data_IF_519060983264
#
_entry.id   IF_519060983264
#
_cell.length_a   1.000
_cell.length_b   1.000
_cell.length_c   1.000
_cell.angle_alpha   90.00
_cell.angle_beta   90.00
_cell.angle_gamma   90.00
#
_symmetry.space_group_name_H-M   'P 1'
#
loop_
_entity.id
_entity.type
_entity.pdbx_description
1 polymer ?
#
# COMPACT_ATOMS: atom_id res chain seq x y z
N UNK A 1 1.87 -23.01 -14.83
CA UNK A 1 1.55 -24.51 -14.12
C UNK A 1 1.11 -24.67 -12.61
N UNK A 2 1.43 -23.57 -11.41
CA UNK A 2 0.90 -23.71 -10.26
C UNK A 2 -0.04 -23.19 -9.85
N UNK A 3 -0.66 -21.75 -11.01
CA UNK A 3 -2.29 -21.56 -10.67
C UNK A 3 -3.33 -22.28 -11.54
N UNK A 4 -2.93 -23.20 -12.35
CA UNK A 4 -4.15 -24.15 -13.22
C UNK A 4 -3.98 -25.45 -11.25
N UNK A 5 -2.79 -25.48 -11.31
CA UNK A 5 -2.96 -26.66 -10.09
C UNK A 5 -3.61 -25.95 -8.70
N UNK A 6 -3.39 -24.71 -8.32
CA UNK A 6 -4.34 -24.24 -7.27
C UNK A 6 -6.13 -23.87 -7.63
N UNK A 7 -5.90 -23.90 -8.56
CA UNK A 7 -7.62 -23.52 -9.61
C UNK A 7 -8.26 -25.06 -9.23
N UNK A 8 -7.17 -25.95 -9.98
CA UNK A 8 -8.15 -27.55 -9.64
C UNK A 8 -8.37 -27.86 -8.18
N UNK A 9 -7.59 -27.51 -7.24
CA UNK A 9 -7.63 -27.59 -5.65
C UNK A 9 -8.89 -27.03 -5.17
N UNK A 10 -9.20 -25.54 -5.52
CA UNK A 10 -10.15 -25.01 -4.93
C UNK A 10 -11.70 -25.41 -5.59
N UNK A 11 -11.56 -26.19 -6.75
CA UNK A 11 -12.83 -26.57 -7.56
C UNK A 11 -13.72 -28.02 -6.69
N UNK A 12 -12.35 -28.54 -6.43
CA UNK A 12 -12.45 -30.23 -6.18
C UNK A 12 -12.43 -30.12 -4.36
N UNK A 13 -11.97 -28.57 -3.92
CA UNK A 13 -13.04 -28.71 -2.08
C UNK A 13 -14.22 -27.98 -2.33
N UNK A 14 -14.65 -27.34 -3.35
CA UNK A 14 -16.20 -26.84 -3.37
C UNK A 14 -16.99 -27.70 -4.49
N UNK A 15 -16.48 -29.11 -4.57
CA UNK A 15 -17.17 -30.51 -4.69
C UNK A 15 -17.51 -31.08 -4.03
N UNK A 16 -16.48 -31.52 -2.85
CA UNK A 16 -17.01 -32.10 -1.66
C UNK A 16 -18.12 -31.45 -0.95
N UNK A 17 -18.30 -30.43 -0.58
CA UNK A 17 -19.17 -29.75 0.11
C UNK A 17 -20.87 -29.97 -0.14
N UNK A 18 -21.00 -30.59 -1.63
CA UNK A 18 -22.36 -30.27 -2.09
C UNK A 18 -22.95 -31.59 -1.80
N UNK A 19 -22.20 -32.74 -1.41
CA UNK A 19 -22.94 -34.16 -1.71
C UNK A 19 -23.88 -34.69 -0.29
N UNK A 20 -24.51 -33.67 0.48
CA UNK A 20 -24.96 -34.22 1.65
C UNK A 20 -26.63 -33.92 1.94
N UNK A 21 -27.07 -33.48 0.92
CA UNK A 21 -28.47 -33.12 1.31
C UNK A 21 -29.86 -33.37 0.44
N UNK A 22 -29.78 -34.78 0.29
CA UNK A 22 -30.56 -35.35 -0.61
C UNK A 22 -31.50 -36.50 0.31
N UNK A 23 -33.00 -35.50 0.83
CA UNK A 23 -33.63 -36.40 1.24
C UNK A 23 -34.99 -35.78 1.65
N UNK A 24 -36.34 -35.87 1.09
CA UNK A 24 -37.44 -35.81 1.23
C UNK A 24 -38.03 -34.57 1.54
N UNK A 25 -39.25 -34.47 0.58
CA UNK A 25 -40.59 -34.61 0.86
C UNK A 25 -41.13 -32.66 0.72
N UNK A 26 -41.74 -32.88 -0.19
CA UNK A 26 -43.56 -32.00 -0.51
C UNK A 26 -43.31 -30.89 -0.79
N UNK A 27 -43.65 -30.23 -1.12
CA UNK A 27 -44.68 -29.02 -2.08
C UNK A 27 -45.27 -27.57 -1.54
N UNK A 28 -45.08 -27.12 -2.28
CA UNK A 28 -46.00 -25.78 -2.68
C UNK A 28 -44.84 -24.38 -2.10
N UNK A 29 -44.71 -23.52 -3.49
CA UNK A 29 -45.76 -22.49 -3.10
C UNK A 29 -44.50 -21.39 -2.68
N UNK A 30 -43.76 -20.62 -4.54
CA UNK A 30 -43.43 -19.30 -4.30
C UNK A 30 -42.98 -18.51 -3.15
N UNK A 31 -42.17 -18.03 -3.57
CA UNK A 31 -42.13 -16.74 -3.19
C UNK A 31 -40.26 -16.16 -4.02
N UNK A 32 -40.24 -15.46 -4.00
CA UNK A 32 -38.93 -14.64 -4.27
C UNK A 32 -37.79 -14.86 -3.31
N UNK A 33 -36.54 -15.42 -4.35
CA UNK A 33 -35.57 -16.11 -3.70
C UNK A 33 -34.89 -14.45 -2.71
N UNK A 34 -35.45 -14.30 -1.27
CA UNK A 34 -34.81 -13.21 -0.90
C UNK A 34 -33.26 -14.04 -1.23
N UNK A 35 -32.73 -13.12 -2.14
CA UNK A 35 -31.06 -12.94 -1.65
C UNK A 35 -30.68 -11.73 -0.49
N UNK A 36 -30.64 -12.56 0.05
CA UNK A 36 -29.95 -12.23 1.56
C UNK A 36 -29.05 -11.86 1.36
N UNK A 37 -28.63 -9.85 0.67
CA UNK A 37 -27.83 -9.22 0.94
C UNK A 37 -26.37 -9.60 1.80
N UNK A 38 -25.68 -9.96 1.09
CA UNK A 38 -24.88 -10.79 1.99
C UNK A 38 -23.85 -9.24 2.94
N UNK A 39 -23.55 -9.14 3.99
CA UNK A 39 -23.57 -8.29 5.06
C UNK A 39 -22.05 -7.78 4.81
N UNK A 40 -21.70 -6.81 3.89
CA UNK A 40 -20.79 -6.38 3.86
C UNK A 40 -19.41 -6.65 5.02
N UNK A 41 -18.16 -7.18 4.64
CA UNK A 41 -17.39 -7.58 6.17
C UNK A 41 -15.74 -6.71 5.56
N UNK A 42 -15.30 -6.13 6.09
CA UNK A 42 -13.74 -5.32 5.69
C UNK A 42 -12.57 -5.51 6.26
N UNK A 43 -12.24 -6.51 5.78
CA UNK A 43 -10.13 -6.68 5.91
C UNK A 43 -9.27 -5.62 5.34
N UNK A 44 -8.42 -5.82 5.87
CA UNK A 44 -7.22 -5.09 5.54
C UNK A 44 -6.30 -5.82 5.93
N UNK A 45 -5.31 -6.26 5.01
CA UNK A 45 -3.97 -6.02 4.76
C UNK A 45 -2.87 -5.50 5.05
N UNK A 46 -1.91 -5.63 5.84
CA UNK A 46 -0.89 -4.74 6.04
C UNK A 46 0.35 -5.43 5.07
N UNK A 47 1.76 -4.81 4.56
CA UNK A 47 2.16 -4.94 3.69
C UNK A 47 3.23 -5.89 4.35
N UNK A 48 4.02 -6.06 5.31
CA UNK A 48 4.81 -6.08 6.28
C UNK A 48 4.69 -5.86 7.83
N UNK A 49 4.86 -4.43 7.72
CA UNK A 49 4.69 -3.53 8.83
C UNK A 49 3.36 -3.61 9.50
N UNK A 50 3.60 -2.92 11.03
CA UNK A 50 2.58 -3.38 12.24
C UNK A 50 1.81 -1.65 11.95
N UNK A 51 0.63 -2.48 12.49
CA UNK A 51 -0.80 -1.18 12.37
C UNK A 51 -0.53 -0.05 13.52
N UNK A 52 0.83 0.27 14.21
CA UNK A 52 1.40 1.19 14.78
C UNK A 52 2.92 1.71 13.89
N UNK A 53 3.00 1.76 12.90
CA UNK A 53 4.30 2.06 12.37
C UNK A 53 4.07 3.78 12.26
N UNK A 54 2.78 4.57 12.44
CA UNK A 54 3.13 5.74 12.36
C UNK A 54 3.10 6.11 11.17
N UNK A 55 2.64 5.48 10.25
CA UNK A 55 2.75 5.62 8.79
C UNK A 55 1.57 4.94 7.97
N UNK A 56 1.83 4.63 6.80
CA UNK A 56 0.66 3.99 6.00
C UNK A 56 -0.27 2.55 6.61
N UNK A 57 0.67 2.09 6.95
CA UNK A 57 -0.42 0.49 8.02
C UNK A 57 -1.21 1.53 8.90
N UNK A 58 -0.68 2.10 9.44
CA UNK A 58 -1.51 2.74 10.78
C UNK A 58 -2.51 3.86 10.05
N UNK A 59 -2.46 4.29 9.17
CA UNK A 59 -2.96 5.00 8.63
C UNK A 59 -4.43 4.46 8.08
N UNK A 60 -4.22 3.58 7.27
CA UNK A 60 -5.07 2.96 6.78
C UNK A 60 -6.26 1.99 7.64
N UNK A 61 -5.13 1.35 8.60
CA UNK A 61 -6.40 0.40 9.79
C UNK A 61 -6.77 1.50 10.53
N UNK A 62 -6.57 2.55 11.11
CA UNK A 62 -7.59 3.83 11.41
C UNK A 62 -8.31 3.93 10.85
N UNK A 63 -8.31 4.48 9.75
CA UNK A 63 -9.53 5.08 8.49
C UNK A 63 -10.16 3.57 8.33
N UNK A 64 -9.57 2.76 8.14
CA UNK A 64 -10.88 1.31 7.90
C UNK A 64 -11.44 0.87 9.09
N UNK A 65 -11.21 0.75 10.20
CA UNK A 65 -11.63 0.87 11.38
C UNK A 65 -12.99 1.61 11.87
N UNK A 66 -12.47 2.99 11.74
CA UNK A 66 -13.11 4.51 12.38
C UNK A 66 -14.59 4.38 10.87
N UNK A 67 -14.25 4.46 9.54
CA UNK A 67 -15.30 3.81 8.69
C UNK A 67 -16.24 3.01 8.90
N UNK A 68 -15.71 1.58 9.27
CA UNK A 68 -16.62 0.51 9.82
C UNK A 68 -17.47 0.85 10.84
N UNK A 69 -17.02 1.23 12.06
CA UNK A 69 -17.97 1.78 13.29
C UNK A 69 -18.95 2.96 12.85
N UNK A 70 -18.45 3.57 12.10
CA UNK A 70 -19.61 4.85 11.47
C UNK A 70 -20.82 4.16 10.49
N UNK A 71 -20.20 2.87 10.05
CA UNK A 71 -20.90 2.45 8.89
C UNK A 71 -21.64 1.42 9.64
N UNK A 72 -21.43 0.30 11.06
CA UNK A 72 -22.15 -1.11 11.33
C UNK A 72 -21.06 -2.09 10.64
N UNK A 73 -20.29 -1.53 10.11
CA UNK A 73 -20.06 -2.71 9.12
C UNK A 73 -18.83 -3.79 9.80
N UNK A 74 -18.47 -5.12 10.03
CA UNK A 74 -17.76 -5.59 10.73
C UNK A 74 -16.39 -5.31 9.77
N UNK A 75 -15.27 -4.90 10.36
CA UNK A 75 -13.71 -5.16 10.18
C UNK A 75 -12.34 -5.59 10.98
N UNK A 76 -11.72 -6.39 10.13
CA UNK A 76 -10.83 -6.94 11.08
C UNK A 76 -9.32 -6.60 9.89
N UNK A 77 -8.10 -6.90 10.53
CA UNK A 77 -7.05 -6.54 9.69
C UNK A 77 -6.01 -8.03 10.03
N UNK A 78 -4.97 -7.84 8.59
CA UNK A 78 -4.14 -8.89 8.98
C UNK A 78 -2.96 -9.05 8.69
N UNK A 79 -1.82 -9.32 9.18
CA UNK A 79 -0.38 -8.90 9.12
C UNK A 79 0.17 -10.40 8.31
N UNK A 80 0.54 -10.28 7.21
CA UNK A 80 1.66 -11.22 6.70
C UNK A 80 2.64 -11.87 7.87
N UNK A 81 2.81 -13.10 7.87
CA UNK A 81 3.65 -13.66 8.60
C UNK A 81 5.75 -13.43 8.45
N UNK A 82 5.77 -12.99 7.07
CA UNK A 82 7.05 -12.43 6.26
C UNK A 82 6.78 -11.39 5.24
N UNK A 83 7.73 -10.34 5.03
CA UNK A 83 7.38 -9.51 3.63
C UNK A 83 7.84 -10.21 2.61
N UNK A 84 6.93 -11.00 2.03
CA UNK A 84 6.98 -11.62 0.60
C UNK A 84 5.39 -12.16 0.08
N UNK A 85 5.76 -12.08 -1.41
CA UNK A 85 3.72 -11.87 -2.39
C UNK A 85 3.44 -12.99 -1.71
N UNK A 86 4.29 -14.15 -1.50
CA UNK A 86 3.24 -15.67 -0.98
C UNK A 86 2.65 -15.23 0.61
N UNK A 87 3.29 -14.71 1.61
CA UNK A 87 2.64 -14.21 3.09
C UNK A 87 1.70 -13.07 2.49
N UNK A 88 1.75 -12.11 2.22
CA UNK A 88 0.51 -11.35 1.64
C UNK A 88 -0.68 -12.18 1.11
N UNK A 89 -0.31 -12.91 0.41
CA UNK A 89 -1.40 -13.68 -0.88
C UNK A 89 -2.23 -14.34 0.14
N UNK A 90 -1.58 -15.39 1.05
CA UNK A 90 -2.02 -16.06 2.03
C UNK A 90 -2.64 -15.35 2.99
N UNK A 91 -2.75 -14.35 3.70
CA UNK A 91 -3.04 -13.08 4.00
C UNK A 91 -4.47 -12.85 3.42
N UNK A 92 -4.94 -12.76 2.43
CA UNK A 92 -6.08 -12.35 1.62
C UNK A 92 -6.69 -13.63 1.95
N UNK A 93 -6.11 -15.16 1.45
CA UNK A 93 -6.62 -16.18 1.55
C UNK A 93 -7.61 -16.33 2.78
N UNK A 94 -6.66 -15.98 4.04
CA UNK A 94 -7.49 -16.38 5.60
C UNK A 94 -8.95 -14.70 5.06
N UNK A 95 -8.35 -13.98 5.01
CA UNK A 95 -9.56 -12.32 5.49
C UNK A 95 -10.93 -13.26 4.58
N UNK A 96 -10.55 -13.92 3.42
CA UNK A 96 -11.77 -14.45 2.63
C UNK A 96 -12.23 -15.19 3.07
N UNK A 97 -11.50 -16.64 3.72
CA UNK A 97 -12.12 -17.36 4.34
C UNK A 97 -12.45 -17.26 5.28
N UNK A 98 -12.13 -16.09 6.16
CA UNK A 98 -13.08 -15.74 7.79
C UNK A 98 -13.99 -14.62 7.54
N UNK A 99 -14.70 -14.54 5.89
CA UNK A 99 -16.11 -14.01 5.26
C UNK A 99 -15.73 -12.97 4.74
N UNK A 100 -14.46 -11.90 4.72
CA UNK A 100 -14.35 -11.21 4.21
C UNK A 100 -14.83 -10.98 2.56
N UNK A 101 -15.39 -9.79 2.23
CA UNK A 101 -15.92 -9.13 1.02
C UNK A 101 -15.74 -8.24 0.32
N UNK A 102 -14.66 -7.61 1.29
CA UNK A 102 -14.17 -6.06 0.67
C UNK A 102 -12.16 -6.02 1.38
N UNK A 103 -11.49 -6.10 0.76
CA UNK A 103 -10.70 -6.09 0.81
C UNK A 103 -9.77 -4.99 0.55
N UNK A 104 -8.95 -4.12 1.48
CA UNK A 104 -8.35 -3.07 1.49
C UNK A 104 -6.39 -3.98 1.73
N UNK A 105 -6.03 -3.14 0.49
CA UNK A 105 -4.40 -3.72 0.54
C UNK A 105 -3.64 -2.61 0.52
N UNK A 106 -2.83 -2.35 1.38
CA UNK A 106 -2.21 -1.46 1.79
C UNK A 106 -0.62 -1.13 1.45
N UNK A 107 -0.69 -0.95 0.11
CA UNK A 107 0.62 -0.33 -0.22
C UNK A 107 1.00 -1.01 -1.76
N UNK A 108 1.87 -0.84 -2.46
CA UNK A 108 2.58 -0.95 -3.70
C UNK A 108 2.94 -2.73 -3.97
N UNK A 109 3.27 -2.96 -3.16
CA UNK A 109 3.95 -4.57 -3.20
C UNK A 109 2.85 -5.51 -3.08
N UNK A 110 1.60 -4.79 -3.02
CA UNK A 110 0.13 -5.82 -3.23
C UNK A 110 -0.03 -5.86 -5.15
N UNK A 111 0.51 -5.39 -5.67
CA UNK A 111 0.87 -5.93 -7.36
C UNK A 111 0.26 -7.06 -7.87
N UNK A 112 1.19 -7.95 -7.10
CA UNK A 112 1.33 -9.30 -7.20
C UNK A 112 -0.28 -9.94 -6.73
N UNK A 113 -0.49 -9.69 -6.13
CA UNK A 113 -1.63 -10.07 -4.90
C UNK A 113 -2.72 -9.96 -5.84
N UNK A 114 -3.10 -8.47 -6.29
CA UNK A 114 -4.11 -8.10 -7.08
C UNK A 114 -4.25 -9.15 -8.32
N UNK A 115 -2.99 -9.48 -9.07
CA UNK A 115 -2.62 -10.14 -10.13
C UNK A 115 -3.47 -11.39 -9.86
N UNK A 116 -3.01 -12.37 -8.87
CA UNK A 116 -3.27 -13.58 -8.65
C UNK A 116 -4.66 -13.38 -7.69
N UNK A 117 -4.94 -12.58 -7.16
CA UNK A 117 -6.62 -13.01 -6.28
C UNK A 117 -7.98 -12.48 -7.39
N UNK A 118 -7.67 -11.35 -8.18
CA UNK A 118 -9.10 -10.91 -8.90
C UNK A 118 -9.52 -11.96 -9.25
N UNK A 119 -9.26 -12.59 -9.87
CA UNK A 119 -9.92 -13.43 -10.95
C UNK A 119 -10.08 -14.97 -10.07
N UNK A 120 -9.15 -15.20 -9.08
CA UNK A 120 -9.30 -16.25 -7.94
C UNK A 120 -11.05 -16.16 -7.32
N UNK A 121 -11.28 -14.60 -6.86
CA UNK A 121 -12.13 -13.74 -5.98
C UNK A 121 -13.37 -13.08 -6.51
N UNK A 122 -13.85 -13.54 -7.58
CA UNK A 122 -14.39 -12.10 -8.68
C UNK A 122 -15.56 -11.83 -7.90
N UNK A 123 -16.13 -12.22 -6.43
CA UNK A 123 -17.17 -11.62 -5.65
C UNK A 123 -16.63 -10.82 -4.74
N UNK A 124 -15.33 -10.41 -4.57
CA UNK A 124 -14.62 -9.87 -3.66
C UNK A 124 -13.84 -8.68 -3.79
N UNK A 125 -14.57 -7.10 -3.65
CA UNK A 125 -13.89 -6.09 -4.20
C UNK A 125 -12.67 -6.04 -3.34
N UNK A 126 -11.62 -5.47 -4.17
CA UNK A 126 -10.37 -5.44 -3.94
C UNK A 126 -10.46 -3.42 -4.13
N UNK A 127 -9.33 -3.02 -2.86
CA UNK A 127 -9.11 -1.57 -3.06
C UNK A 127 -7.67 -1.94 -2.90
N UNK A 128 -7.18 -1.17 -3.64
CA UNK A 128 -5.75 -1.37 -3.66
C UNK A 128 -4.61 0.02 -3.28
N UNK A 129 -4.48 0.22 -2.48
CA UNK A 129 -3.74 1.23 -1.98
C UNK A 129 -2.40 1.78 -2.47
N UNK A 130 -1.86 2.71 -3.00
CA UNK A 130 -0.78 2.87 -3.91
C UNK A 130 -0.21 1.60 -4.79
N UNK A 131 -1.15 1.13 -5.88
CA UNK A 131 -0.46 0.65 -6.76
C UNK A 131 -0.98 1.13 -7.84
N UNK A 132 0.11 1.19 -8.29
CA UNK A 132 -0.01 2.00 -9.91
C UNK A 132 -0.18 0.77 -11.36
N UNK A 133 -0.16 1.61 -12.01
CA UNK A 133 -0.06 0.80 -13.56
C UNK A 133 0.95 0.16 -14.22
N UNK A 134 2.34 0.91 -13.43
CA UNK A 134 3.37 0.64 -13.41
C UNK A 134 3.67 -0.97 -12.52
N UNK A 135 3.42 -0.88 -11.24
CA UNK A 135 3.79 -1.58 -10.40
C UNK A 135 2.87 -3.37 -10.83
N UNK A 136 1.67 -3.36 -11.34
CA UNK A 136 0.91 -3.92 -12.61
C UNK A 136 1.61 -4.49 -13.57
N UNK A 137 2.19 -3.44 -14.61
CA UNK A 137 2.52 -3.93 -15.34
C UNK A 137 4.03 -4.75 -14.66
N UNK A 138 5.17 -4.31 -14.41
CA UNK A 138 6.18 -4.89 -14.28
C UNK A 138 6.53 -6.20 -13.66
N UNK A 139 4.87 -6.80 -12.71
CA UNK A 139 4.73 -7.75 -12.39
C UNK A 139 3.93 -8.87 -13.03
N UNK A 140 3.17 -8.43 -13.96
CA UNK A 140 2.47 -9.09 -14.67
C UNK A 140 3.52 -9.37 -15.93
N UNK A 141 4.56 -8.68 -16.60
CA UNK A 141 4.65 -8.76 -17.67
C UNK A 141 6.92 -9.13 -17.21
N UNK A 142 7.05 -8.65 -16.26
CA UNK A 142 7.96 -9.60 -15.93
C UNK A 142 9.48 -8.22 -16.42
N UNK A 143 10.38 -9.63 -16.90
CA UNK A 143 11.31 -9.07 -17.82
C UNK A 143 11.33 -8.71 -19.25
N UNK A 144 10.12 -8.49 -19.86
CA UNK A 144 10.12 -7.71 -21.02
C UNK A 144 9.17 -6.58 -20.87
N UNK A 145 9.02 -6.21 -19.46
CA UNK A 145 8.74 -4.35 -19.03
C UNK A 145 9.22 -3.50 -19.76
N UNK A 146 9.27 -2.56 -20.13
CA UNK A 146 10.16 -1.42 -20.58
C UNK A 146 9.95 -0.09 -19.90
N UNK A 147 9.09 -0.10 -18.57
CA UNK A 147 8.98 0.62 -17.47
C UNK A 147 7.87 1.97 -17.70
N UNK A 148 7.67 1.44 -18.85
CA UNK A 148 6.26 2.62 -19.46
C UNK A 148 4.75 1.76 -19.25
N UNK A 149 3.90 2.33 -18.59
CA UNK A 149 2.97 0.92 -18.76
C UNK A 149 1.61 1.93 -19.60
N UNK A 150 2.23 3.06 -20.16
CA UNK A 150 1.22 3.51 -21.49
C UNK A 150 1.45 2.47 -22.64
N UNK A 151 2.72 2.08 -22.49
CA UNK A 151 2.63 1.17 -23.82
C UNK A 151 1.90 -0.56 -23.69
N UNK A 152 1.23 -0.65 -22.67
CA UNK A 152 0.30 -1.91 -22.37
C UNK A 152 -0.76 -1.76 -21.89
N UNK A 153 -1.64 -2.52 -22.03
CA UNK A 153 -3.11 -2.75 -21.43
C UNK A 153 -3.24 -3.29 -19.89
N UNK A 154 -2.84 -2.35 -18.62
CA UNK A 154 -2.76 -2.67 -17.52
C UNK A 154 -3.87 -3.84 -16.98
N UNK A 155 -5.18 -4.10 -17.57
CA UNK A 155 -6.73 -4.50 -17.49
C UNK A 155 -6.36 -6.00 -18.07
N UNK A 156 -5.29 -6.41 -19.15
CA UNK A 156 -5.12 -7.69 -19.87
C UNK A 156 -3.67 -8.54 -18.27
N UNK A 157 -3.89 -8.05 -16.74
CA UNK A 157 -2.89 -8.79 -16.17
C UNK A 157 -4.04 -8.47 -14.52
N UNK A 158 -5.20 -8.05 -14.46
CA UNK A 158 -6.24 -8.09 -13.26
C UNK A 158 -7.67 -8.01 -13.84
N UNK A 159 -8.41 -8.82 -12.98
CA UNK A 159 -9.69 -8.83 -13.22
C UNK A 159 -10.42 -7.28 -12.71
N UNK A 160 -10.42 -6.06 -13.75
CA UNK A 160 -11.01 -4.82 -13.41
C UNK A 160 -12.83 -4.52 -12.88
N UNK A 161 -13.62 -5.59 -12.49
CA UNK A 161 -14.64 -5.45 -12.54
C UNK A 161 -14.65 -5.66 -10.73
N UNK A 162 -13.37 -5.73 -10.06
CA UNK A 162 -13.78 -6.22 -8.91
C UNK A 162 -12.38 -5.59 -8.27
N UNK A 163 -11.67 -5.09 -8.94
CA UNK A 163 -10.15 -3.85 -8.46
C UNK A 163 -10.55 -2.65 -8.58
N UNK A 164 -10.22 -2.14 -7.74
CA UNK A 164 -9.58 -0.36 -7.55
C UNK A 164 -8.34 0.03 -6.72
N UNK A 165 -7.74 0.01 -7.99
CA UNK A 165 -6.46 0.60 -7.95
C UNK A 165 -6.43 2.33 -7.51
N UNK A 166 -5.45 2.51 -6.71
CA UNK A 166 -5.16 4.28 -6.79
C UNK A 166 -3.86 4.35 -6.33
N UNK A 167 -3.71 5.73 -6.36
CA UNK A 167 -2.40 6.31 -6.14
C UNK A 167 -2.66 7.63 -5.53
N UNK A 168 -1.72 8.39 -4.81
CA UNK A 168 -1.65 9.37 -4.66
C UNK A 168 -1.01 11.04 -5.16
N UNK A 169 -0.80 11.86 -4.95
CA UNK A 169 -0.18 13.23 -5.40
C UNK A 169 0.68 13.35 -4.11
N UNK A 170 1.55 12.37 -4.08
CA UNK A 170 2.60 12.85 -3.08
C UNK A 170 3.65 13.90 -3.14
N UNK A 171 3.40 14.40 -4.34
CA UNK A 171 4.53 15.49 -4.67
C UNK A 171 3.81 16.92 -3.69
N UNK A 172 2.59 17.04 -3.68
CA UNK A 172 1.81 18.00 -3.03
C UNK A 172 1.99 17.99 -1.57
N UNK A 173 2.08 16.77 -1.06
CA UNK A 173 2.31 16.55 0.59
C UNK A 173 4.07 16.87 0.55
N UNK A 174 4.92 16.25 -0.33
CA UNK A 174 6.09 16.80 -0.12
C UNK A 174 6.29 18.24 -0.63
N UNK A 175 5.79 19.03 -1.10
CA UNK A 175 5.91 20.07 -1.69
C UNK A 175 5.60 21.09 -0.24
N UNK A 176 4.52 20.91 0.24
CA UNK A 176 4.08 21.46 1.68
C UNK A 176 5.20 21.23 2.81
N UNK A 177 6.08 20.20 2.47
CA UNK A 177 6.98 20.04 3.87
C UNK A 177 7.56 21.27 3.66
N UNK A 178 8.68 21.16 1.88
CA UNK A 178 9.56 21.79 1.78
C UNK A 178 9.33 23.23 1.71
N UNK A 179 8.60 23.31 1.65
CA UNK A 179 7.97 25.15 1.37
C UNK A 179 7.75 25.63 3.08
N UNK A 180 6.72 24.43 3.55
CA UNK A 180 7.52 25.07 5.14
C UNK A 180 8.43 24.78 5.81
N UNK A 181 9.52 23.84 5.69
CA UNK A 181 10.68 24.02 6.47
C UNK A 181 11.38 25.31 6.18
N UNK A 182 11.59 26.03 5.06
CA UNK A 182 12.04 26.78 4.41
C UNK A 182 11.56 28.16 5.12
N UNK A 183 10.36 28.28 4.98
CA UNK A 183 9.11 29.30 5.62
C UNK A 183 9.54 29.66 7.27
N UNK A 184 9.57 28.65 7.68
CA UNK A 184 10.21 28.41 9.16
C UNK A 184 11.52 28.89 9.22
N UNK A 185 12.15 29.20 8.72
CA UNK A 185 13.61 29.47 8.90
C UNK A 185 14.71 28.51 8.61
N UNK A 186 14.51 27.80 8.04
CA UNK A 186 15.77 26.29 7.75
C UNK A 186 15.71 26.74 6.41
N UNK A 187 17.25 26.38 6.59
CA UNK A 187 17.99 26.59 5.60
C UNK A 187 18.87 25.24 4.29
N UNK A 188 19.55 24.20 5.75
CA UNK A 188 19.89 23.02 5.19
C UNK A 188 18.88 21.97 5.76
N UNK A 189 17.99 21.47 4.66
CA UNK A 189 17.52 20.75 4.93
C UNK A 189 17.78 19.10 4.30
N UNK A 190 17.08 18.19 4.92
CA UNK A 190 17.37 16.59 4.41
C UNK A 190 15.84 16.22 3.89
N UNK A 191 16.34 15.34 3.12
CA UNK A 191 15.32 14.61 2.82
C UNK A 191 15.82 12.60 2.82
N UNK A 192 15.22 11.75 3.76
CA UNK A 192 15.54 10.51 3.97
C UNK A 192 14.66 10.01 3.49
N UNK A 193 14.16 9.40 1.98
CA UNK A 193 13.62 8.48 1.91
C UNK A 193 13.68 6.92 2.11
N UNK A 194 12.73 6.06 2.11
CA UNK A 194 12.97 4.53 2.13
C UNK A 194 13.69 3.75 1.40
N UNK A 195 12.48 3.19 0.21
CA UNK A 195 13.06 2.89 -1.00
C UNK A 195 12.90 3.43 -1.66
N UNK A 196 13.67 3.46 -3.20
CA UNK A 196 13.60 4.46 -3.93
C UNK A 196 11.97 3.80 -4.90
N UNK A 197 11.15 4.04 -4.41
CA UNK A 197 9.70 3.83 -5.57
C UNK A 197 9.61 4.99 -5.64
N UNK A 198 8.15 4.55 -6.84
CA UNK A 198 7.41 5.70 -7.04
C UNK A 198 7.31 6.92 -6.57
N UNK A 199 5.87 6.47 -5.44
CA UNK A 199 5.59 7.28 -4.11
C UNK A 199 6.78 7.64 -3.80
N UNK A 200 7.95 7.57 -3.02
CA UNK A 200 8.98 7.92 -2.34
C UNK A 200 9.30 8.68 -3.02
N UNK A 201 9.74 8.70 -4.53
CA UNK A 201 10.29 9.72 -5.43
C UNK A 201 8.70 10.71 -5.79
N UNK A 202 8.17 10.60 -6.12
CA UNK A 202 7.19 12.46 -5.71
C UNK A 202 7.01 12.69 -4.49
N UNK A 203 7.28 12.38 -3.21
CA UNK A 203 7.65 12.98 -2.13
C UNK A 203 8.88 13.55 -2.17
N UNK A 204 10.08 13.15 -2.55
CA UNK A 204 10.97 13.77 -2.64
C UNK A 204 11.09 14.92 -3.39
N UNK A 205 10.48 14.51 -5.11
CA UNK A 205 10.34 15.28 -6.01
C UNK A 205 9.69 16.93 -4.97
N UNK A 206 8.83 16.60 -4.59
CA UNK A 206 7.46 17.88 -3.98
C UNK A 206 8.45 18.74 -2.79
N UNK A 207 9.09 17.66 -2.30
CA UNK A 207 10.11 18.28 -1.11
C UNK A 207 11.00 19.09 -1.33
N UNK A 208 11.84 19.37 -2.46
CA UNK A 208 12.72 20.03 -3.30
C UNK A 208 12.51 21.40 -4.16
N UNK A 209 10.71 20.99 -5.09
CA UNK A 209 10.41 22.07 -5.20
C UNK A 209 9.77 23.27 -4.42
N UNK A 210 9.23 22.27 -3.32
CA UNK A 210 8.21 23.33 -2.42
C UNK A 210 9.49 24.24 -1.43
N UNK A 211 10.78 23.34 -1.47
CA UNK A 211 12.02 23.97 -0.67
C UNK A 211 12.47 25.14 -1.77
N UNK A 212 12.65 24.99 -2.91
CA UNK A 212 12.98 25.81 -3.96
C UNK A 212 12.05 27.11 -4.31
N UNK A 213 10.39 26.77 -4.62
CA UNK A 213 9.67 27.23 -4.49
C UNK A 213 9.41 28.89 -3.28
N UNK A 214 9.93 28.45 -2.17
CA UNK A 214 10.04 29.41 -0.89
C UNK A 214 11.14 29.70 -0.80
N UNK A 215 12.53 29.19 -1.36
CA UNK A 215 13.56 29.82 -0.93
C UNK A 215 13.65 31.19 -2.48
N UNK A 216 12.66 31.09 -3.70
CA UNK A 216 12.85 32.07 -4.45
C UNK A 216 11.68 33.24 -3.93
N UNK A 217 11.06 32.95 -3.16
CA UNK A 217 10.22 33.78 -2.83
C UNK A 217 10.95 34.86 -1.83
N UNK A 218 11.11 34.27 -0.82
CA UNK A 218 12.07 34.80 -0.18
C UNK A 218 13.08 35.29 -0.40
N UNK A 219 13.81 35.58 -1.68
CA UNK A 219 14.92 35.11 -2.63
C UNK A 219 15.98 35.41 -2.09
N UNK A 220 16.48 34.14 -1.31
CA UNK A 220 17.47 33.48 -0.28
C UNK A 220 17.67 32.06 -1.40
N UNK A 221 17.86 32.40 -2.81
CA UNK A 221 17.75 30.62 -3.53
C UNK A 221 19.35 30.70 -2.85
N UNK A 222 20.17 31.24 -2.95
CA UNK A 222 21.56 30.53 -2.49
C UNK A 222 22.17 29.86 -1.36
N UNK A 223 20.92 30.22 -0.23
CA UNK A 223 21.43 29.74 1.12
C UNK A 223 20.55 28.62 1.72
N UNK A 224 19.98 28.17 0.19
CA UNK A 224 18.77 26.92 1.06
C UNK A 224 19.78 25.60 0.48
N UNK A 225 19.82 24.63 0.98
CA UNK A 225 20.67 23.34 0.42
C UNK A 225 19.33 22.19 0.54
N UNK A 226 19.51 20.90 -0.20
CA UNK A 226 18.66 19.98 -0.02
C UNK A 226 19.87 18.71 -0.15
N UNK A 227 20.38 17.57 0.95
CA UNK A 227 20.25 16.62 1.29
C UNK A 227 19.37 15.86 0.89
N UNK A 228 19.70 14.47 -0.11
CA UNK A 228 18.59 13.87 -0.30
C UNK A 228 19.75 12.08 -0.33
N UNK A 229 18.42 11.55 0.27
CA UNK A 229 18.99 9.85 0.37
C UNK A 229 18.22 9.08 0.68
N UNK A 230 17.80 7.70 -0.18
CA UNK A 230 17.29 6.76 0.48
C UNK A 230 17.76 5.62 1.24
N UNK A 231 17.34 5.02 2.16
CA UNK A 231 18.32 3.87 2.88
C UNK A 231 17.84 2.48 2.09
N UNK A 232 17.16 2.22 1.59
CA UNK A 232 16.81 1.08 0.80
C UNK A 232 15.75 0.24 1.16
N UNK A 233 15.15 1.02 2.57
CA UNK A 233 14.36 0.08 3.11
C UNK A 233 13.19 1.12 4.18
N UNK A 234 12.24 0.62 4.83
CA UNK A 234 11.31 1.40 5.03
C UNK A 234 11.29 1.42 7.12
N UNK A 235 12.53 0.68 7.18
CA UNK A 235 12.97 0.87 8.90
C UNK A 235 14.14 1.63 9.15
N UNK A 236 13.95 2.31 10.36
CA UNK A 236 15.25 2.70 10.79
C UNK A 236 16.38 1.20 11.56
N UNK A 237 17.95 1.49 10.93
CA UNK A 237 19.08 0.92 11.87
C UNK A 237 20.13 1.59 12.20
N UNK A 238 21.18 0.76 12.51
CA UNK A 238 22.47 1.48 12.98
C UNK A 238 23.09 2.60 12.07
N UNK A 239 22.94 2.33 10.58
CA UNK A 239 23.79 2.46 9.41
C UNK A 239 23.07 3.83 9.06
N UNK A 240 21.72 3.76 9.09
CA UNK A 240 20.73 4.84 8.63
C UNK A 240 20.98 6.25 9.70
N UNK A 241 21.50 5.44 10.83
CA UNK A 241 20.98 6.53 12.07
C UNK A 241 22.53 7.04 12.21
N UNK A 242 23.85 6.32 11.44
CA UNK A 242 24.94 6.51 11.97
C UNK A 242 25.26 7.58 10.08
N UNK A 243 24.06 7.35 9.56
CA UNK A 243 24.23 8.32 8.20
C UNK A 243 23.44 9.37 8.70
N UNK A 244 22.60 10.05 9.49
CA UNK A 244 22.00 11.14 9.58
C UNK A 244 22.74 11.88 10.90
N UNK A 245 23.91 10.64 11.78
CA UNK A 245 24.74 11.85 12.40
C UNK A 245 25.46 12.38 12.00
N UNK A 246 25.84 11.66 10.67
CA UNK A 246 26.66 13.02 10.04
C UNK A 246 26.26 13.88 9.55
N UNK A 247 24.55 13.49 8.64
CA UNK A 247 24.13 14.89 8.12
C UNK A 247 23.99 16.12 9.47
N UNK A 248 23.43 16.04 10.91
CA UNK A 248 23.51 16.82 11.76
C UNK A 248 24.25 17.88 11.97
N UNK A 249 25.47 16.31 12.69
CA UNK A 249 26.75 16.66 13.01
C UNK A 249 27.96 17.60 11.94
N UNK A 250 28.21 16.53 10.89
CA UNK A 250 29.32 17.34 10.29
C UNK A 250 28.80 18.13 9.00
N UNK A 251 27.76 18.05 8.50
CA UNK A 251 27.03 18.81 7.41
C UNK A 251 25.97 19.61 7.69
N UNK A 252 26.05 19.66 9.01
CA UNK A 252 24.57 20.86 9.46
C UNK A 252 23.22 20.98 9.26
N UNK A 253 22.95 19.73 8.74
CA UNK A 253 21.41 19.82 8.09
C UNK A 253 20.75 20.12 9.70
N UNK A 254 19.73 20.88 8.95
CA UNK A 254 18.52 21.70 10.30
C UNK A 254 17.38 21.01 10.48
N UNK A 255 17.01 19.89 9.26
CA UNK A 255 15.70 19.79 9.67
C UNK A 255 15.75 18.21 8.44
N UNK A 256 15.22 17.37 8.90
CA UNK A 256 14.82 15.98 8.00
C UNK A 256 12.99 15.67 7.53
N UNK A 257 12.74 15.57 6.62
CA UNK A 257 11.49 14.97 6.28
C UNK A 257 11.94 13.27 5.69
N UNK A 258 11.21 12.42 6.83
CA UNK A 258 12.20 11.42 6.82
C UNK A 258 10.67 10.26 5.97
N UNK A 259 10.61 9.79 4.78
CA UNK A 259 8.89 9.33 3.79
C UNK A 259 9.48 8.03 4.00
N UNK A 260 8.81 7.24 4.61
CA UNK A 260 8.91 6.52 4.49
C UNK A 260 9.00 5.00 5.69
N UNK A 261 7.78 4.97 5.97
CA UNK A 261 7.31 3.95 7.15
C UNK A 261 7.91 4.20 8.24
N UNK A 262 8.49 2.75 9.35
CA UNK A 262 9.56 3.40 10.39
C UNK A 262 11.10 3.85 10.68
N UNK A 263 11.18 4.33 9.18
CA UNK A 263 12.83 5.24 8.92
C UNK A 263 12.83 6.04 9.32
N UNK A 264 11.93 6.57 9.98
CA UNK A 264 11.83 8.32 10.31
C UNK A 264 12.63 8.42 12.35
N UNK A 265 12.82 6.67 12.62
CA UNK A 265 13.33 6.37 14.08
C UNK A 265 14.72 6.40 14.06
N UNK A 266 15.34 6.10 12.61
CA UNK A 266 16.70 6.26 12.32
C UNK A 266 17.45 8.00 12.73
N UNK A 267 16.31 8.90 11.57
CA UNK A 267 16.51 10.49 12.32
C UNK A 267 16.35 10.80 13.20
N UNK A 268 15.06 10.16 14.14
CA UNK A 268 14.86 10.61 15.45
C UNK A 268 16.19 10.31 16.33
N UNK A 269 16.64 9.31 16.22
CA UNK A 269 17.62 8.61 17.32
C UNK A 269 18.85 9.91 16.92
N UNK A 270 19.34 9.98 15.54
CA UNK A 270 20.33 10.93 15.46
C UNK A 270 20.26 12.29 15.88
N UNK A 271 18.83 13.16 16.38
CA UNK A 271 18.88 14.38 16.34
C UNK A 271 19.13 14.82 17.74
#
# INVERSE_FOLDING_TARGET
>A
DAIMKRKIMVVLLAAAMTGSLAGCGSTQNKNAADASEEKMKVAMVTDSGDITDQSFNQMTYEACKAWGKENDIEFNYYKPQSDSDEARTASVDQAVADGANVIVLSGYVFAPTVIDESDLYPEVKFLALDVSAGDICEKGIGEGYDYNPDHYNVTDYYNEDNVYCCTYQEELSGFMAGYAAVMLGYRHLGFLGGMSVPAVNRYGYGYVQGADAAAKELGITDEVQVEYVCGGQFYGDADITAYMDTWYGSKGVEVVFACGGGIYTSAAEAA
#
